data_IF_915378551995
#
_entry.id   IF_915378551995
#
_cell.length_a   1.000
_cell.length_b   1.000
_cell.length_c   1.000
_cell.angle_alpha   90.00
_cell.angle_beta   90.00
_cell.angle_gamma   90.00
#
_symmetry.space_group_name_H-M   'P 1'
#
loop_
_entity.id
_entity.type
_entity.pdbx_description
1 polymer ?
#
# COMPACT_ATOMS: atom_id res chain seq x y z
N UNK A 1 41.59 -30.01 -7.38
CA UNK A 1 43.43 -30.52 -6.57
C UNK A 1 43.55 -31.82 -5.80
N UNK A 2 42.82 -32.20 -5.65
CA UNK A 2 43.04 -34.37 -4.56
C UNK A 2 43.11 -34.75 -6.25
N UNK A 3 42.53 -34.65 -6.84
CA UNK A 3 42.76 -35.26 -8.78
C UNK A 3 44.36 -35.22 -9.14
N UNK A 4 44.50 -34.16 -9.31
CA UNK A 4 45.57 -33.65 -9.67
C UNK A 4 46.78 -34.03 -8.62
N UNK A 5 46.81 -34.00 -7.30
CA UNK A 5 47.76 -34.73 -6.63
C UNK A 5 48.00 -35.99 -7.00
N UNK A 6 47.45 -36.79 -7.28
CA UNK A 6 46.57 -38.06 -7.34
C UNK A 6 47.56 -38.68 -8.88
N UNK A 7 47.45 -37.61 -9.79
CA UNK A 7 48.38 -37.76 -11.09
C UNK A 7 49.30 -38.11 -10.83
N UNK A 8 49.82 -36.74 -9.96
CA UNK A 8 51.42 -36.21 -9.91
C UNK A 8 52.00 -37.74 -9.10
N UNK A 9 51.76 -38.12 -8.10
CA UNK A 9 51.68 -39.13 -7.54
C UNK A 9 51.93 -40.71 -8.35
N UNK A 10 50.88 -40.59 -9.37
CA UNK A 10 51.16 -41.85 -10.43
C UNK A 10 52.28 -41.50 -11.37
N UNK A 11 52.54 -40.42 -11.90
CA UNK A 11 54.06 -40.41 -12.53
C UNK A 11 55.18 -40.10 -12.17
N UNK A 12 55.46 -39.70 -10.51
CA UNK A 12 56.51 -39.92 -9.74
C UNK A 12 57.07 -40.99 -9.55
N UNK A 13 56.44 -41.95 -9.18
CA UNK A 13 56.34 -43.13 -8.05
C UNK A 13 56.08 -42.76 -6.86
N UNK A 14 55.83 -43.62 -6.19
CA UNK A 14 55.99 -43.54 -4.57
C UNK A 14 56.62 -43.03 -3.96
N UNK A 15 58.10 -43.51 -4.26
CA UNK A 15 59.39 -43.45 -3.63
C UNK A 15 59.85 -42.37 -3.41
N UNK A 16 59.82 -41.81 -2.37
CA UNK A 16 59.89 -41.01 -1.32
C UNK A 16 59.74 -39.41 -1.68
N UNK A 17 58.43 -39.40 -1.90
CA UNK A 17 57.34 -38.04 -2.09
C UNK A 17 56.77 -37.76 -0.79
N UNK A 18 56.78 -36.28 -0.29
CA UNK A 18 56.32 -35.75 0.44
C UNK A 18 55.64 -34.27 0.01
N UNK A 19 54.81 -34.60 0.60
CA UNK A 19 53.72 -33.51 0.45
C UNK A 19 53.81 -32.32 1.30
N UNK A 20 54.05 -31.01 1.16
CA UNK A 20 54.35 -30.23 2.33
C UNK A 20 52.88 -28.96 1.72
N UNK A 21 52.12 -29.40 2.92
CA UNK A 21 50.54 -29.09 2.60
C UNK A 21 49.68 -29.23 4.14
N UNK A 22 48.43 -28.63 3.88
CA UNK A 22 47.59 -28.87 4.88
C UNK A 22 46.10 -30.33 4.16
N UNK A 23 46.62 -30.55 3.00
CA UNK A 23 45.41 -31.47 2.83
C UNK A 23 46.32 -32.67 2.93
N UNK A 24 45.68 -33.88 3.83
CA UNK A 24 46.10 -35.39 3.76
C UNK A 24 45.43 -35.76 2.82
N UNK A 25 46.67 -37.22 1.76
CA UNK A 25 46.46 -38.07 0.58
C UNK A 25 47.41 -39.16 0.43
N UNK A 26 46.16 -39.76 0.44
CA UNK A 26 46.60 -41.39 0.53
C UNK A 26 47.49 -41.99 -0.42
N UNK A 27 48.53 -42.32 0.58
CA UNK A 27 49.54 -43.23 -0.22
C UNK A 27 51.12 -41.95 0.15
N UNK A 28 50.54 -40.76 0.32
CA UNK A 28 52.24 -39.78 0.88
C UNK A 28 52.21 -39.10 1.66
N UNK A 29 53.36 -39.28 2.34
CA UNK A 29 53.96 -38.45 3.59
C UNK A 29 53.57 -36.55 3.42
N UNK A 30 52.23 -36.52 4.43
CA UNK A 30 51.81 -35.13 4.38
C UNK A 30 52.42 -34.49 5.57
N UNK A 31 53.43 -33.54 5.18
CA UNK A 31 53.67 -32.76 6.63
C UNK A 31 53.41 -31.20 6.16
N UNK A 32 53.31 -30.99 7.32
CA UNK A 32 53.19 -29.35 7.66
C UNK A 32 54.14 -28.34 7.27
N UNK A 33 53.56 -27.40 6.87
CA UNK A 33 55.33 -26.36 6.37
C UNK A 33 55.77 -26.09 8.01
N UNK A 34 55.22 -25.99 8.95
CA UNK A 34 56.01 -25.44 10.28
C UNK A 34 56.64 -26.71 10.69
N UNK A 35 56.23 -28.03 10.38
CA UNK A 35 56.50 -29.52 10.89
C UNK A 35 57.21 -29.76 10.01
N UNK A 36 57.89 -29.31 8.65
CA UNK A 36 58.84 -30.17 8.17
C UNK A 36 60.31 -30.25 8.51
N UNK A 37 60.91 -31.28 8.45
CA UNK A 37 62.27 -31.43 9.13
C UNK A 37 63.56 -31.26 8.02
N UNK A 38 64.27 -30.10 8.05
CA UNK A 38 65.03 -29.76 7.44
C UNK A 38 66.18 -30.34 7.46
N UNK A 39 66.39 -30.85 8.36
CA UNK A 39 67.58 -32.41 8.56
C UNK A 39 67.84 -33.20 7.56
N UNK A 40 66.51 -33.82 7.32
CA UNK A 40 66.19 -34.85 6.39
C UNK A 40 66.88 -34.49 4.81
N UNK A 41 67.13 -35.18 3.94
CA UNK A 41 66.95 -35.62 2.68
C UNK A 41 65.91 -36.27 1.77
N UNK A 42 65.23 -34.94 1.27
CA UNK A 42 64.18 -35.78 0.73
C UNK A 42 64.61 -35.95 -0.79
N UNK A 43 63.52 -36.75 -1.91
CA UNK A 43 64.01 -37.20 -3.34
C UNK A 43 63.25 -36.03 -4.11
N UNK A 44 61.70 -36.23 -3.53
CA UNK A 44 60.86 -35.19 -4.56
C UNK A 44 59.68 -34.36 -3.07
N UNK A 45 60.08 -33.82 -3.33
CA UNK A 45 58.76 -32.36 -2.43
C UNK A 45 58.36 -31.45 -3.10
N UNK A 46 56.90 -32.01 -2.89
CA UNK A 46 55.61 -31.54 -3.28
C UNK A 46 54.97 -30.47 -2.07
N UNK A 47 54.81 -29.16 -2.61
CA UNK A 47 54.31 -27.46 -2.11
C UNK A 47 52.93 -27.10 -2.32
N UNK A 48 51.98 -27.60 -1.70
CA UNK A 48 50.74 -27.14 -1.97
C UNK A 48 50.50 -25.35 -2.15
N UNK A 49 51.18 -24.55 -1.35
CA UNK A 49 51.10 -23.37 -1.62
C UNK A 49 52.33 -22.39 -0.93
N UNK A 50 53.22 -21.86 -1.86
CA UNK A 50 54.12 -20.92 -1.73
C UNK A 50 54.26 -20.06 -0.47
N UNK A 51 52.80 -19.46 -0.07
CA UNK A 51 52.86 -18.16 0.98
C UNK A 51 52.84 -18.65 2.09
N UNK A 52 53.12 -20.43 2.65
CA UNK A 52 53.07 -20.54 3.82
C UNK A 52 53.87 -20.65 4.56
N UNK A 53 55.47 -20.19 3.53
CA UNK A 53 56.69 -20.73 3.66
C UNK A 53 57.59 -19.44 3.91
N UNK A 54 58.37 -19.46 4.94
CA UNK A 54 59.62 -18.77 5.07
C UNK A 54 60.81 -18.86 3.90
N UNK A 55 61.10 -17.60 3.21
CA UNK A 55 61.94 -17.71 2.16
C UNK A 55 63.36 -18.61 2.56
N UNK A 56 63.88 -18.43 3.72
CA UNK A 56 64.76 -19.33 4.90
C UNK A 56 65.01 -20.89 4.53
N UNK A 57 63.76 -21.10 4.48
CA UNK A 57 62.96 -22.05 4.68
C UNK A 57 63.04 -23.01 3.74
N UNK A 58 62.22 -22.19 2.54
CA UNK A 58 61.84 -22.67 1.45
C UNK A 58 63.30 -22.98 0.40
N UNK A 59 64.64 -22.11 1.00
CA UNK A 59 66.10 -22.36 -0.24
C UNK A 59 66.69 -23.78 0.93
N UNK A 60 66.63 -23.72 1.84
CA UNK A 60 66.79 -24.86 2.81
C UNK A 60 66.38 -26.37 2.10
N UNK A 61 64.89 -26.46 2.02
CA UNK A 61 64.15 -27.44 1.03
C UNK A 61 64.92 -27.60 -0.44
N UNK A 62 64.68 -26.44 -0.81
CA UNK A 62 65.28 -26.53 -2.25
C UNK A 62 66.77 -27.61 -2.76
N UNK A 63 67.67 -27.01 -1.59
CA UNK A 63 69.33 -26.91 -1.53
C UNK A 63 69.07 -28.91 -1.26
N UNK A 64 68.57 -29.34 -0.31
CA UNK A 64 68.19 -30.65 0.53
C UNK A 64 67.33 -31.71 -0.43
N UNK A 65 66.71 -31.42 -1.02
CA UNK A 65 65.88 -31.75 -2.03
C UNK A 65 66.31 -32.25 -3.57
N UNK A 66 66.06 -33.22 -3.89
CA UNK A 66 66.60 -33.41 -5.56
C UNK A 66 65.62 -32.69 -6.62
N UNK A 67 64.39 -33.14 -6.04
CA UNK A 67 63.39 -32.42 -6.58
C UNK A 67 62.01 -30.98 -6.23
N UNK A 68 62.17 -30.11 -6.02
CA UNK A 68 61.00 -29.61 -5.49
C UNK A 68 59.92 -29.20 -6.72
N UNK A 69 58.52 -29.20 -5.98
CA UNK A 69 57.14 -29.43 -7.28
C UNK A 69 56.44 -28.23 -6.22
N UNK A 70 55.98 -27.09 -6.69
CA UNK A 70 55.36 -26.23 -6.29
C UNK A 70 53.98 -26.24 -6.96
N UNK A 71 53.01 -26.47 -6.35
CA UNK A 71 51.49 -26.04 -6.93
C UNK A 71 50.97 -24.38 -6.73
N UNK A 72 50.34 -24.21 -7.58
CA UNK A 72 49.81 -22.59 -8.20
C UNK A 72 48.47 -22.85 -8.20
N UNK A 73 47.27 -22.23 -7.55
CA UNK A 73 45.94 -21.97 -8.48
C UNK A 73 46.03 -21.02 -9.20
N UNK A 74 45.72 -21.18 -10.78
CA UNK A 74 45.02 -20.38 -11.95
C UNK A 74 44.53 -18.81 -11.42
N UNK A 75 43.40 -19.34 -10.85
CA UNK A 75 42.83 -18.13 -9.85
C UNK A 75 43.44 -17.56 -9.13
N UNK A 76 44.00 -17.99 -8.02
CA UNK A 76 44.71 -17.16 -7.10
C UNK A 76 45.68 -15.94 -8.09
N UNK A 77 46.86 -16.98 -8.96
CA UNK A 77 47.86 -16.07 -10.09
C UNK A 77 47.04 -15.01 -10.82
N UNK A 78 45.66 -15.22 -11.38
CA UNK A 78 45.06 -14.64 -12.00
C UNK A 78 44.82 -13.31 -11.32
N UNK A 79 44.11 -13.42 -10.46
CA UNK A 79 43.47 -12.28 -8.81
C UNK A 79 44.77 -11.50 -8.53
N UNK A 80 45.81 -12.22 -8.29
CA UNK A 80 47.05 -11.88 -7.77
C UNK A 80 47.23 -10.39 -8.92
N UNK A 81 47.41 -10.95 -10.44
CA UNK A 81 47.86 -10.37 -11.22
C UNK A 81 47.09 -9.02 -11.54
N UNK A 82 45.72 -8.84 -11.54
CA UNK A 82 44.45 -8.45 -11.53
C UNK A 82 44.69 -7.33 -10.58
N UNK A 83 44.83 -7.69 -9.47
CA UNK A 83 45.23 -6.56 -8.26
C UNK A 83 46.70 -5.64 -8.39
N UNK A 84 47.36 -6.78 -9.37
CA UNK A 84 48.93 -5.73 -9.73
C UNK A 84 48.75 -4.91 -10.72
N UNK A 85 48.23 -5.14 -11.41
CA UNK A 85 47.22 -4.64 -12.53
C UNK A 85 46.56 -2.82 -12.35
N UNK A 86 45.41 -3.45 -11.28
CA UNK A 86 45.03 -2.40 -10.80
C UNK A 86 45.86 -1.45 -10.05
N UNK A 87 46.69 -2.15 -8.95
CA UNK A 87 47.63 -0.95 -8.31
C UNK A 87 48.64 -0.70 -9.31
N UNK A 88 49.42 -0.84 -10.25
CA UNK A 88 49.65 -0.50 -11.39
C UNK A 88 48.97 0.94 -12.07
N UNK A 89 47.91 1.02 -12.50
CA UNK A 89 46.69 1.79 -12.91
C UNK A 89 46.26 3.00 -12.11
N UNK A 90 46.25 2.64 -10.88
CA UNK A 90 46.24 3.29 -9.47
C UNK A 90 46.97 4.44 -9.44
N UNK A 91 47.79 4.08 -9.61
CA UNK A 91 49.44 5.28 -9.62
C UNK A 91 50.28 4.83 -8.17
N UNK A 92 49.62 3.43 -7.42
CA UNK A 92 50.21 3.14 -6.26
C UNK A 92 51.58 3.00 -6.01
N UNK A 93 52.81 3.02 -5.03
CA UNK A 93 53.97 3.05 -4.89
C UNK A 93 54.60 1.79 -5.30
N UNK A 94 54.43 1.46 -6.16
CA UNK A 94 55.25 -0.17 -6.28
C UNK A 94 56.27 -0.66 -4.94
N UNK A 95 56.30 0.01 -4.00
CA UNK A 95 57.29 -0.54 -3.10
C UNK A 95 57.25 -2.12 -2.71
N UNK A 96 58.30 -3.24 -3.97
CA UNK A 96 58.50 -3.89 -4.00
C UNK A 96 58.32 -5.15 -3.43
N UNK A 97 57.00 -5.13 -2.79
CA UNK A 97 56.51 -6.27 -1.83
C UNK A 97 56.19 -6.91 -2.38
N UNK A 98 55.88 -7.35 -3.97
CA UNK A 98 55.05 -8.14 -4.54
C UNK A 98 55.45 -8.47 -5.73
N UNK A 99 56.95 -7.69 -5.96
CA UNK A 99 57.69 -8.72 -7.32
C UNK A 99 58.82 -9.64 -6.31
N UNK A 100 59.10 -9.51 -5.22
CA UNK A 100 59.56 -10.48 -4.64
C UNK A 100 59.40 -11.39 -4.82
N UNK A 101 58.17 -12.23 -5.13
CA UNK A 101 57.65 -13.39 -5.51
C UNK A 101 57.92 -14.30 -6.98
N UNK A 102 57.69 -13.18 -7.87
CA UNK A 102 58.59 -13.21 -8.97
C UNK A 102 59.79 -12.72 -9.26
N UNK A 103 60.55 -12.46 -8.29
CA UNK A 103 61.99 -12.30 -8.22
C UNK A 103 62.54 -13.42 -7.55
N UNK A 104 62.11 -13.70 -6.54
CA UNK A 104 62.29 -15.43 -5.71
C UNK A 104 62.11 -16.66 -6.78
N UNK A 105 61.15 -16.49 -7.84
CA UNK A 105 60.82 -17.61 -9.05
C UNK A 105 61.94 -17.30 -10.17
N UNK A 106 62.33 -15.89 -10.20
CA UNK A 106 63.48 -15.42 -11.27
C UNK A 106 64.45 -16.22 -11.05
N UNK A 107 65.34 -15.62 -9.61
CA UNK A 107 66.44 -16.13 -9.23
C UNK A 107 66.46 -17.60 -9.09
N UNK A 108 65.28 -18.31 -9.31
CA UNK A 108 65.58 -20.09 -9.18
C UNK A 108 65.54 -20.20 -10.57
N UNK A 109 65.40 -19.48 -11.48
CA UNK A 109 65.33 -19.77 -13.37
C UNK A 109 66.29 -20.35 -14.24
N UNK A 110 67.23 -21.04 -13.12
CA UNK A 110 68.61 -21.85 -13.95
C UNK A 110 68.03 -23.15 -13.39
N UNK A 111 67.19 -23.69 -13.19
CA UNK A 111 66.59 -25.07 -13.21
C UNK A 111 65.31 -25.56 -12.83
N UNK A 112 64.12 -24.91 -13.58
CA UNK A 112 62.32 -25.73 -13.49
C UNK A 112 62.55 -26.19 -15.23
N UNK A 113 61.53 -26.84 -14.56
CA UNK A 113 60.34 -27.63 -15.62
C UNK A 113 58.90 -27.35 -15.37
N UNK A 114 58.11 -27.53 -16.48
CA UNK A 114 56.93 -27.77 -16.21
C UNK A 114 55.82 -28.70 -16.48
N UNK A 115 55.15 -29.18 -16.07
CA UNK A 115 54.29 -30.30 -16.04
C UNK A 115 53.09 -29.63 -15.51
N UNK A 116 52.00 -30.04 -16.57
CA UNK A 116 50.53 -29.27 -16.78
C UNK A 116 49.31 -30.29 -16.62
N UNK A 117 48.62 -30.37 -15.90
CA UNK A 117 48.08 -31.47 -15.27
C UNK A 117 45.99 -30.92 -15.41
N UNK A 118 45.69 -30.65 -16.38
CA UNK A 118 44.39 -30.06 -16.70
C UNK A 118 44.15 -28.24 -16.79
N UNK A 119 43.07 -28.75 -17.13
CA UNK A 119 42.32 -26.74 -17.61
C UNK A 119 42.12 -25.77 -16.44
N UNK A 120 42.51 -26.23 -15.11
CA UNK A 120 42.19 -25.22 -13.59
C UNK A 120 42.91 -25.28 -13.26
N UNK A 121 44.54 -25.88 -13.58
CA UNK A 121 45.46 -26.06 -12.04
C UNK A 121 46.76 -25.73 -13.05
N UNK A 122 47.60 -25.21 -12.35
CA UNK A 122 48.82 -25.11 -12.94
C UNK A 122 49.94 -25.91 -11.43
N UNK A 123 51.01 -26.21 -12.51
CA UNK A 123 52.09 -26.84 -11.78
C UNK A 123 53.36 -26.58 -11.98
N UNK A 124 54.01 -25.96 -11.01
CA UNK A 124 55.68 -25.64 -11.43
C UNK A 124 56.23 -26.67 -11.02
N UNK A 125 57.56 -26.88 -11.75
CA UNK A 125 58.32 -28.14 -11.22
C UNK A 125 60.22 -27.21 -11.29
N UNK A 126 60.78 -27.54 -9.76
CA UNK A 126 61.82 -27.25 -9.83
C UNK A 126 63.15 -28.35 -9.60
N UNK A 127 63.80 -28.68 -10.68
CA UNK A 127 65.18 -29.49 -10.68
C UNK A 127 66.38 -28.83 -10.16
N UNK A 128 66.65 -29.97 -8.95
CA UNK A 128 68.24 -29.81 -9.00
C UNK A 128 69.45 -30.57 -9.08
N UNK A 129 70.14 -30.55 -10.77
CA UNK A 129 70.88 -30.88 -11.05
C UNK A 129 72.22 -30.26 -11.80
N UNK A 130 73.23 -30.35 -11.80
CA UNK A 130 74.46 -29.79 -12.23
C UNK A 130 74.58 -30.44 -13.75
N UNK A 131 74.28 -29.71 -14.77
CA UNK A 131 74.04 -30.01 -15.54
C UNK A 131 73.93 -29.21 -17.07
N UNK A 132 74.57 -29.01 -17.86
CA UNK A 132 74.34 -28.10 -18.89
C UNK A 132 73.49 -27.84 -20.03
N UNK A 133 72.35 -29.21 -19.56
CA UNK A 133 71.17 -29.19 -20.87
C UNK A 133 70.02 -28.14 -20.73
N UNK A 134 69.81 -27.40 -20.00
CA UNK A 134 68.49 -26.50 -19.60
C UNK A 134 68.55 -25.87 -20.55
N UNK A 135 69.09 -25.29 -21.52
CA UNK A 135 68.53 -24.06 -22.28
C UNK A 135 67.30 -24.20 -22.99
N UNK A 136 67.00 -25.75 -23.66
CA UNK A 136 65.85 -26.10 -24.39
C UNK A 136 64.44 -26.23 -23.81
N UNK A 137 64.41 -25.93 -22.06
CA UNK A 137 62.84 -26.09 -21.75
C UNK A 137 62.12 -24.97 -21.31
N UNK A 138 62.97 -23.43 -21.43
CA UNK A 138 62.00 -22.04 -21.04
C UNK A 138 60.95 -22.02 -22.30
N UNK A 139 61.25 -22.22 -23.74
CA UNK A 139 60.29 -22.12 -24.35
C UNK A 139 58.72 -22.79 -23.98
N UNK A 140 59.47 -23.98 -23.62
CA UNK A 140 57.66 -25.16 -22.95
C UNK A 140 57.34 -24.78 -21.88
N UNK A 141 57.89 -24.15 -21.20
CA UNK A 141 57.59 -23.80 -19.93
C UNK A 141 56.26 -22.72 -20.24
N UNK A 142 56.70 -21.58 -21.02
CA UNK A 142 56.12 -20.54 -21.66
C UNK A 142 55.02 -20.85 -22.20
N UNK A 143 54.75 -21.85 -23.19
CA UNK A 143 54.00 -22.45 -23.71
C UNK A 143 53.33 -23.20 -23.34
N UNK A 144 52.93 -23.97 -22.11
CA UNK A 144 51.90 -24.39 -21.42
C UNK A 144 51.42 -23.56 -20.39
N UNK A 145 51.90 -22.08 -19.79
CA UNK A 145 51.49 -21.12 -19.34
C UNK A 145 49.95 -20.77 -20.25
N UNK A 146 50.51 -20.24 -21.88
CA UNK A 146 49.90 -19.39 -22.33
C UNK A 146 48.60 -20.42 -23.05
N UNK A 147 49.11 -21.79 -23.11
CA UNK A 147 47.87 -21.94 -23.44
C UNK A 147 47.04 -22.85 -22.12
N UNK A 148 47.33 -22.86 -20.76
CA UNK A 148 46.13 -22.58 -19.80
C UNK A 148 45.63 -21.36 -19.82
N UNK A 149 46.42 -20.20 -19.48
CA UNK A 149 45.47 -18.81 -19.99
C UNK A 149 44.35 -19.28 -21.04
N UNK A 150 45.00 -19.51 -22.00
CA UNK A 150 43.92 -19.37 -23.12
C UNK A 150 42.59 -20.23 -22.80
N UNK A 151 42.67 -21.52 -22.56
CA UNK A 151 41.77 -22.44 -22.08
C UNK A 151 41.06 -21.66 -20.88
N UNK A 152 41.13 -21.25 -19.98
CA UNK A 152 40.65 -20.15 -18.60
C UNK A 152 39.97 -19.47 -19.37
N UNK A 153 40.25 -18.42 -19.99
CA UNK A 153 39.63 -17.76 -20.63
C UNK A 153 38.43 -17.88 -21.59
N UNK A 154 38.72 -18.97 -22.48
CA UNK A 154 37.55 -19.86 -23.23
C UNK A 154 36.24 -20.14 -22.32
N UNK A 155 36.71 -21.09 -21.19
CA UNK A 155 35.80 -21.33 -20.07
C UNK A 155 35.48 -20.38 -19.44
N UNK A 156 35.84 -19.36 -18.72
CA UNK A 156 35.29 -18.22 -18.39
C UNK A 156 34.33 -17.40 -19.37
N UNK A 157 34.33 -17.16 -20.67
CA UNK A 157 33.55 -16.56 -22.05
C UNK A 157 32.57 -17.50 -21.82
N UNK A 158 32.63 -18.76 -22.04
CA UNK A 158 31.22 -19.41 -21.88
C UNK A 158 30.48 -19.25 -21.00
N UNK A 159 31.06 -19.04 -19.88
CA UNK A 159 29.88 -18.97 -18.75
C UNK A 159 29.75 -17.23 -18.68
N UNK A 160 30.52 -17.00 -19.19
CA UNK A 160 29.52 -15.35 -19.74
C UNK A 160 28.62 -15.01 -20.91
N UNK A 161 28.72 -15.98 -21.69
CA UNK A 161 27.52 -16.30 -23.16
C UNK A 161 26.14 -16.70 -22.08
N UNK A 162 26.54 -17.95 -21.28
CA UNK A 162 25.40 -18.09 -20.74
C UNK A 162 24.47 -17.35 -19.72
N UNK A 163 25.73 -16.43 -18.96
CA UNK A 163 24.84 -15.32 -18.11
C UNK A 163 24.30 -14.55 -18.63
N UNK A 164 25.28 -13.95 -20.16
CA UNK A 164 24.30 -13.21 -20.52
C UNK A 164 22.83 -13.21 -21.83
N UNK A 165 22.56 -14.31 -21.97
CA UNK A 165 21.76 -15.42 -22.22
C UNK A 165 20.25 -15.22 -21.46
N UNK A 166 20.78 -15.90 -20.19
CA UNK A 166 20.02 -15.57 -19.36
C UNK A 166 19.30 -14.58 -18.53
N UNK A 167 20.09 -13.13 -18.90
CA UNK A 167 19.78 -11.97 -18.53
C UNK A 167 18.72 -11.26 -19.86
N UNK A 168 19.27 -11.54 -20.98
CA UNK A 168 18.49 -11.13 -21.95
C UNK A 168 17.08 -12.13 -22.13
N UNK A 169 16.83 -13.37 -21.34
CA UNK A 169 15.56 -13.48 -21.37
C UNK A 169 14.91 -13.12 -20.18
N UNK A 170 15.22 -12.89 -19.05
CA UNK A 170 15.27 -11.76 -17.91
C UNK A 170 14.58 -10.50 -18.73
N UNK A 171 15.13 -9.64 -19.18
CA UNK A 171 14.46 -8.98 -19.59
C UNK A 171 13.63 -8.72 -20.83
N UNK A 172 13.53 -9.46 -21.82
CA UNK A 172 12.74 -10.00 -22.70
C UNK A 172 11.49 -9.96 -21.59
N UNK A 173 11.24 -10.79 -20.17
CA UNK A 173 10.23 -11.05 -19.94
C UNK A 173 9.94 -10.05 -18.85
N UNK A 174 10.87 -9.32 -18.93
CA UNK A 174 9.73 -7.91 -17.56
C UNK A 174 9.97 -6.88 -18.77
N UNK A 175 10.02 -6.64 -19.82
CA UNK A 175 9.14 -5.83 -21.07
C UNK A 175 8.05 -6.28 -21.43
N UNK A 176 7.89 -7.60 -21.51
CA UNK A 176 6.84 -8.12 -21.37
C UNK A 176 5.58 -7.61 -20.69
N UNK A 177 6.01 -8.18 -19.31
CA UNK A 177 5.41 -7.70 -18.07
C UNK A 177 4.94 -6.29 -18.14
N UNK A 178 6.16 -5.63 -18.39
CA UNK A 178 5.85 -4.02 -18.66
C UNK A 178 4.86 -3.62 -19.25
N UNK A 179 4.79 -4.14 -20.54
CA UNK A 179 3.91 -3.58 -21.59
C UNK A 179 2.67 -4.31 -20.77
N UNK A 180 2.35 -5.46 -20.39
CA UNK A 180 0.98 -5.60 -19.69
C UNK A 180 0.49 -5.04 -18.81
N UNK A 181 1.13 -4.28 -18.15
CA UNK A 181 0.86 -3.73 -16.93
C UNK A 181 0.67 -2.46 -17.74
N UNK A 182 1.19 -1.78 -18.14
CA UNK A 182 0.92 -0.12 -19.42
C UNK A 182 -0.34 -0.79 -19.88
N UNK A 183 -0.70 -1.33 -20.53
CA UNK A 183 -2.32 -2.08 -21.45
C UNK A 183 -3.32 -2.59 -20.07
N UNK A 184 -3.21 -2.24 -19.17
CA UNK A 184 -4.07 -2.62 -17.61
C UNK A 184 -4.29 -1.06 -17.44
N UNK A 185 -3.24 -0.53 -17.06
CA UNK A 185 -3.37 0.94 -16.87
C UNK A 185 -4.20 1.89 -17.70
N UNK A 186 -3.95 1.51 -18.95
CA UNK A 186 -4.95 2.40 -19.87
C UNK A 186 -6.10 1.81 -19.91
N UNK A 187 -6.32 0.85 -19.85
CA UNK A 187 -8.15 0.32 -19.75
C UNK A 187 -8.57 0.57 -18.10
N UNK A 188 -7.68 0.73 -17.77
CA UNK A 188 -8.35 1.41 -15.94
C UNK A 188 -8.63 2.57 -16.54
N UNK A 189 -7.79 3.46 -16.63
CA UNK A 189 -8.15 4.87 -17.34
C UNK A 189 -8.93 5.28 -18.12
N UNK A 190 -9.25 4.43 -19.07
CA UNK A 190 -10.40 4.91 -20.15
C UNK A 190 -11.61 4.59 -19.34
N UNK A 191 -11.45 3.41 -18.78
CA UNK A 191 -12.72 2.94 -17.60
C UNK A 191 -13.11 4.23 -16.53
N UNK A 192 -12.30 4.58 -16.01
CA UNK A 192 -12.54 6.11 -15.05
C UNK A 192 -12.84 6.88 -15.57
N UNK A 193 -11.99 7.78 -16.90
CA UNK A 193 -12.74 8.76 -17.58
C UNK A 193 -14.15 8.38 -18.37
N UNK A 194 -14.86 7.20 -18.31
CA UNK A 194 -15.72 7.12 -19.01
C UNK A 194 -16.84 6.97 -18.03
N UNK A 195 -16.29 6.80 -16.71
CA UNK A 195 -17.41 6.59 -15.60
C UNK A 195 -17.34 7.85 -14.65
N UNK A 196 -16.44 8.54 -14.66
CA UNK A 196 -16.61 10.57 -14.60
C UNK A 196 -17.36 10.98 -15.71
N UNK A 197 -17.32 10.59 -16.39
CA UNK A 197 -18.00 11.29 -17.96
C UNK A 197 -19.47 10.88 -17.43
N UNK A 198 -19.65 9.77 -16.74
CA UNK A 198 -21.26 9.27 -16.81
C UNK A 198 -22.26 10.00 -15.77
N UNK A 199 -21.02 10.43 -14.12
CA UNK A 199 -21.12 10.57 -13.10
C UNK A 199 -21.91 12.46 -13.39
N UNK A 200 -20.99 12.76 -14.34
CA UNK A 200 -21.44 14.38 -14.76
C UNK A 200 -22.31 14.32 -15.17
N UNK A 201 -23.02 13.69 -16.30
CA UNK A 201 -24.21 13.84 -16.79
C UNK A 201 -25.44 13.31 -16.05
N UNK A 202 -24.68 12.66 -14.64
CA UNK A 202 -25.84 11.67 -13.60
C UNK A 202 -26.64 13.19 -12.85
N UNK A 203 -24.86 13.40 -12.16
CA UNK A 203 -25.56 14.72 -11.38
C UNK A 203 -26.04 16.42 -11.93
N UNK A 204 -25.40 16.29 -13.33
CA UNK A 204 -26.03 18.05 -13.92
C UNK A 204 -27.70 17.17 -13.75
N UNK A 205 -28.32 16.08 -15.09
CA UNK A 205 -29.90 15.72 -14.68
C UNK A 205 -30.38 15.86 -13.39
N UNK A 206 -29.71 15.09 -11.72
CA UNK A 206 -30.34 15.37 -10.89
C UNK A 206 -30.47 16.81 -10.30
N UNK A 207 -29.45 17.90 -10.75
CA UNK A 207 -29.68 19.22 -9.86
C UNK A 207 -30.87 19.91 -11.23
N UNK A 208 -30.98 19.84 -12.50
CA UNK A 208 -32.06 19.94 -13.05
C UNK A 208 -33.32 19.45 -12.40
N UNK A 209 -33.35 18.46 -12.02
CA UNK A 209 -34.50 17.76 -11.49
C UNK A 209 -34.52 18.31 -10.20
N UNK A 210 -34.11 18.77 -9.33
CA UNK A 210 -34.09 19.71 -8.51
C UNK A 210 -34.59 21.20 -8.24
N UNK A 211 -33.89 21.55 -9.70
CA UNK A 211 -34.34 22.97 -9.68
C UNK A 211 -35.74 23.19 -10.76
N UNK A 212 -36.22 21.72 -11.12
CA UNK A 212 -38.08 22.03 -11.36
C UNK A 212 -38.57 21.58 -10.51
N UNK A 213 -38.54 20.68 -9.02
CA UNK A 213 -39.03 20.27 -8.09
C UNK A 213 -39.20 21.32 -7.31
N UNK A 214 -38.30 22.52 -6.94
CA UNK A 214 -38.29 24.00 -6.26
C UNK A 214 -39.36 24.87 -7.21
N UNK A 215 -39.30 24.65 -8.80
CA UNK A 215 -39.95 25.44 -9.04
C UNK A 215 -41.79 25.31 -9.06
N UNK A 216 -41.96 23.37 -9.02
CA UNK A 216 -42.91 22.98 -8.52
C UNK A 216 -43.62 23.36 -7.29
N UNK A 217 -42.52 23.28 -6.61
CA UNK A 217 -43.41 23.47 -4.79
C UNK A 217 -43.59 24.98 -5.05
N UNK A 218 -42.53 25.97 -5.20
CA UNK A 218 -43.17 27.31 -5.01
C UNK A 218 -44.00 27.71 -5.91
N UNK A 219 -44.50 27.28 -6.83
CA UNK A 219 -45.95 27.60 -7.69
C UNK A 219 -46.87 26.75 -6.81
N UNK A 220 -46.88 25.51 -6.25
CA UNK A 220 -48.02 24.95 -5.82
C UNK A 220 -48.03 25.83 -4.77
N UNK A 221 -47.11 26.47 -3.47
CA UNK A 221 -47.01 26.95 -2.39
C UNK A 221 -47.75 28.51 -2.45
N UNK A 222 -47.71 29.00 -3.77
CA UNK A 222 -48.41 30.16 -3.88
C UNK A 222 -49.90 30.60 -4.43
N UNK A 223 -50.15 29.22 -5.15
CA UNK A 223 -51.38 28.93 -5.65
C UNK A 223 -51.85 28.36 -4.29
N UNK A 224 -51.75 27.82 -3.29
CA UNK A 224 -52.41 27.52 -2.35
C UNK A 224 -52.57 28.67 -1.00
N UNK A 225 -51.39 29.48 -0.75
CA UNK A 225 -51.58 30.76 -0.42
C UNK A 225 -52.44 31.54 -0.94
N UNK A 226 -53.07 31.93 -2.27
CA UNK A 226 -53.80 32.54 -2.67
C UNK A 226 -55.14 32.14 -2.31
N UNK A 227 -55.25 30.98 -2.61
CA UNK A 227 -56.68 30.39 -1.91
C UNK A 227 -57.04 30.27 -0.80
N UNK A 228 -56.33 30.25 -0.31
CA UNK A 228 -56.33 30.85 1.20
C UNK A 228 -56.44 32.16 1.52
N UNK A 229 -55.82 32.49 1.01
CA UNK A 229 -56.54 34.20 1.05
C UNK A 229 -57.22 34.56 1.36
N UNK A 230 -57.97 34.08 0.00
CA UNK A 230 -59.34 34.41 -0.89
C UNK A 230 -60.28 33.83 0.02
N UNK A 231 -60.22 32.34 0.64
CA UNK A 231 -61.31 31.90 1.61
C UNK A 231 -61.19 32.33 2.46
N UNK A 232 -59.77 33.16 3.30
CA UNK A 232 -60.13 33.90 4.68
C UNK A 232 -60.76 35.05 4.43
N UNK A 233 -60.86 35.73 3.25
CA UNK A 233 -61.59 36.59 3.08
C UNK A 233 -63.17 36.70 3.18
N UNK A 234 -63.07 35.78 2.06
CA UNK A 234 -64.51 35.47 1.89
C UNK A 234 -65.33 35.05 3.14
N UNK A 235 -64.85 33.98 4.42
CA UNK A 235 -65.14 33.90 5.89
C UNK A 235 -65.26 35.34 6.46
N UNK A 236 -64.27 36.14 6.75
CA UNK A 236 -64.85 37.22 7.64
C UNK A 236 -65.86 38.15 6.99
N UNK A 237 -65.79 38.22 5.50
CA UNK A 237 -67.16 38.66 5.22
C UNK A 237 -68.18 38.05 5.38
N UNK A 238 -68.26 36.53 5.42
CA UNK A 238 -69.54 36.24 5.83
C UNK A 238 -69.95 36.10 6.97
N UNK A 239 -68.80 36.14 8.27
CA UNK A 239 -68.83 36.79 9.65
C UNK A 239 -69.47 38.10 9.57
N UNK A 240 -69.13 38.83 9.12
CA UNK A 240 -69.91 40.25 8.99
C UNK A 240 -71.00 40.45 8.73
N UNK A 241 -71.39 39.44 7.77
CA UNK A 241 -72.79 39.36 7.61
C UNK A 241 -73.94 38.85 8.46
N UNK A 242 -73.12 37.67 8.98
CA UNK A 242 -73.95 37.16 10.12
C UNK A 242 -73.97 37.81 11.46
N UNK A 243 -73.10 38.77 11.89
CA UNK A 243 -73.29 39.47 12.67
C UNK A 243 -74.08 40.91 12.43
N UNK A 244 -74.21 41.50 11.09
CA UNK A 244 -75.18 42.31 10.77
C UNK A 244 -76.55 41.66 11.15
N UNK A 245 -76.83 40.41 10.45
CA UNK A 245 -78.16 39.87 10.74
C UNK A 245 -78.77 39.40 12.12
N UNK A 246 -77.28 38.90 12.59
CA UNK A 246 -77.65 38.67 14.08
C UNK A 246 -78.14 40.16 15.15
N UNK A 247 -77.44 41.52 14.96
CA UNK A 247 -78.16 42.31 15.52
C UNK A 247 -79.36 42.65 15.26
N UNK A 248 -79.30 43.12 13.87
CA UNK A 248 -81.21 42.77 13.18
C UNK A 248 -82.51 41.76 13.94
N UNK A 249 -81.99 40.66 14.38
CA UNK A 249 -82.93 39.39 14.70
C UNK A 249 -83.04 39.92 16.04
N UNK A 250 -82.03 40.60 16.94
CA UNK A 250 -81.61 40.89 18.25
C UNK A 250 -82.56 42.73 18.19
N UNK A 251 -82.78 43.23 17.39
CA UNK A 251 -83.35 44.51 17.74
C UNK A 251 -85.17 44.25 17.11
N UNK A 252 -85.38 42.96 16.19
CA UNK A 252 -86.61 42.52 16.24
C UNK A 252 -86.88 41.84 16.99
N UNK A 253 -86.14 40.86 17.69
CA UNK A 253 -87.04 40.14 19.29
C UNK A 253 -87.16 41.06 19.89
N UNK A 254 -86.41 42.10 20.43
CA UNK A 254 -86.40 43.40 21.58
C UNK A 254 -87.86 44.11 21.19
N UNK A 255 -88.01 44.47 19.75
CA UNK A 255 -89.42 45.61 19.59
C UNK A 255 -90.11 44.26 19.77
N UNK A 256 -90.48 43.02 19.06
CA UNK A 256 -91.70 42.30 19.38
C UNK A 256 -91.52 42.11 21.44
N UNK A 257 -90.69 41.55 21.87
CA UNK A 257 -90.99 41.90 23.56
C UNK A 257 -91.98 43.28 23.76
N UNK A 258 -91.68 44.13 23.31
CA UNK A 258 -91.73 46.08 23.30
C UNK A 258 -93.28 45.52 23.18
N UNK A 259 -93.69 45.20 21.96
CA UNK A 259 -95.13 45.40 21.69
C UNK A 259 -95.96 44.71 22.55
N UNK A 260 -95.89 42.76 22.58
CA UNK A 260 -95.77 42.36 23.46
C UNK A 260 -96.73 42.82 25.10
N UNK A 261 -95.50 43.37 25.48
CA UNK A 261 -95.80 43.77 26.90
C UNK A 261 -96.50 44.99 26.96
N UNK A 262 -96.33 46.21 25.88
CA UNK A 262 -97.45 47.13 25.84
C UNK A 262 -99.14 46.65 25.36
N UNK A 263 -99.02 45.47 24.39
CA UNK A 263 -100.54 44.55 24.80
C UNK A 263 -101.03 44.26 25.98
N UNK A 264 -100.32 43.49 26.91
CA UNK A 264 -100.50 43.22 27.96
C UNK A 264 -101.05 43.88 28.77
N UNK A 265 -100.28 45.39 29.21
CA UNK A 265 -100.50 45.99 30.02
C UNK A 265 -101.38 46.91 28.91
N UNK A 266 -101.92 47.03 27.92
CA UNK A 266 -103.74 47.72 28.05
C UNK A 266 -104.50 46.75 28.16
N UNK A 267 -104.15 45.20 28.71
CA UNK A 267 -105.20 44.37 28.43
C UNK A 267 -105.04 44.38 30.00
N UNK A 268 -104.18 44.67 30.89
CA UNK A 268 -104.58 44.86 32.35
C UNK A 268 -104.98 45.59 32.66
N UNK A 269 -104.84 47.28 32.40
CA UNK A 269 -105.70 48.13 32.47
C UNK A 269 -107.43 48.29 31.60
N UNK A 270 -107.68 47.44 30.85
CA UNK A 270 -108.95 47.25 30.26
C UNK A 270 -109.86 46.43 31.71
N UNK A 271 -108.68 45.48 32.06
CA UNK A 271 -109.18 44.60 33.56
C UNK A 271 -109.57 45.35 34.68
N UNK A 272 -108.72 46.24 35.13
CA UNK A 272 -108.56 47.14 36.11
C UNK A 272 -109.93 48.19 35.54
N UNK A 273 -110.22 48.95 34.84
CA UNK A 273 -111.37 49.59 34.67
C UNK A 273 -112.75 48.73 34.53
N UNK A 274 -112.90 47.54 34.23
CA UNK A 274 -113.91 46.33 34.31
C UNK A 274 -114.60 46.47 35.53
N UNK A 275 -113.28 45.84 36.54
CA UNK A 275 -112.88 46.00 37.38
C UNK A 275 -113.86 46.91 38.78
N UNK A 276 -113.04 48.08 38.52
CA UNK A 276 -113.67 49.33 39.22
C UNK A 276 -114.83 49.34 38.75
N UNK A 277 -115.41 49.61 37.42
CA UNK A 277 -116.97 49.50 37.38
C UNK A 277 -117.65 49.21 38.08
N UNK A 278 -117.01 47.34 37.84
CA UNK A 278 -117.80 46.40 38.49
C UNK A 278 -118.32 46.65 40.24
N UNK A 279 -117.15 46.87 40.74
CA UNK A 279 -117.33 47.61 42.18
C UNK A 279 -118.26 48.52 42.23
N UNK A 280 -118.07 50.13 41.27
CA UNK A 280 -118.86 50.74 41.39
C UNK A 280 -120.34 50.29 41.43
N UNK A 281 -120.92 49.64 40.63
CA UNK A 281 -122.22 48.87 40.24
C UNK A 281 -122.79 48.04 41.72
N UNK A 282 -121.48 47.08 41.99
CA UNK A 282 -121.79 46.80 43.38
C UNK A 282 -121.96 47.48 44.59
N UNK A 283 -121.17 48.43 44.88
CA UNK A 283 -121.61 49.48 45.76
C UNK A 283 -122.96 49.90 45.52
N UNK A 284 -123.47 50.60 44.46
CA UNK A 284 -124.86 51.16 44.25
C UNK A 284 -125.90 50.14 44.16
N UNK A 285 -125.87 48.88 43.89
CA UNK A 285 -126.82 47.52 44.41
C UNK A 285 -126.64 47.64 45.85
N UNK A 286 -125.51 47.37 46.53
CA UNK A 286 -125.58 47.63 47.96
C UNK A 286 -126.62 48.51 48.55
N UNK A 287 -126.27 49.96 48.01
CA UNK A 287 -127.27 51.15 48.62
C UNK A 287 -128.70 51.19 48.31
N UNK A 288 -128.69 50.22 47.19
CA UNK A 288 -130.64 49.93 47.01
C UNK A 288 -131.06 48.85 47.90
N UNK A 289 -130.49 47.60 48.17
CA UNK A 289 -130.75 47.27 49.28
C UNK A 289 -130.68 47.10 50.38
N UNK A 290 -129.73 48.27 50.91
CA UNK A 290 -129.62 48.79 52.22
C UNK A 290 -131.11 50.02 52.49
N UNK A 291 -131.51 50.88 51.00
CA UNK A 291 -132.40 51.45 51.31
C UNK A 291 -133.95 50.27 51.33
N UNK A 292 -133.87 49.23 50.58
CA UNK A 292 -135.00 48.63 50.48
C UNK A 292 -135.01 47.55 52.26
N UNK A 293 -133.94 47.29 52.69
CA UNK A 293 -133.91 46.91 54.63
C UNK A 293 -134.42 48.36 55.08
N UNK A 294 -133.91 49.32 55.10
CA UNK A 294 -134.51 50.38 55.55
C UNK A 294 -136.25 50.38 55.61
N UNK A 295 -136.50 50.75 54.30
CA UNK A 295 -138.24 50.77 53.94
C UNK A 295 -138.41 49.70 54.74
N UNK A 296 -138.58 48.26 54.63
CA UNK A 296 -138.52 47.39 55.63
C UNK A 296 -138.70 47.00 57.11
N UNK A 297 -137.68 47.86 57.42
CA UNK A 297 -137.77 48.10 58.89
C UNK A 297 -138.53 49.26 59.47
N UNK A 298 -138.39 49.98 58.66
CA UNK A 298 -139.60 51.29 58.86
C UNK A 298 -141.25 50.53 58.40
N UNK A 299 -141.34 49.62 58.09
CA UNK A 299 -142.54 48.64 58.36
C UNK A 299 -142.99 48.16 59.10
N UNK A 300 -141.83 47.02 59.44
CA UNK A 300 -141.92 46.23 61.03
C UNK A 300 -142.15 47.12 62.04
N UNK A 301 -141.45 48.65 62.31
CA UNK A 301 -141.78 49.33 63.27
C UNK A 301 -143.22 50.32 63.22
N UNK A 302 -144.09 49.69 61.82
CA UNK A 302 -145.35 50.81 62.00
C UNK A 302 -146.41 49.33 62.20
N UNK A 303 -145.90 48.02 62.33
CA UNK A 303 -146.73 46.82 62.86
C UNK A 303 -146.72 46.74 64.13
#
# INVERSE_FOLDING_TARGET
MKELLKKIIEKLGNENLVLVGNEKIEGVDVVKPTEFDLSKKYENVLIENLDTFDPKKLDNIIKRSKRVFILFSLEDYIEKMEKLVENFLSGANLRSSNLDEFEKLKKMKESAGILKIDNSNLLIVFQQEKSQEMENLQPFSQFFLNVSVVEYLKAKLEELKKENLSLLMQLKNLKCELQYKENEMNRIKEFLESEIKRLKIEKERKEEERQRLIKEFKTRERVEKKRFRKEIIRLLKEKEKLKEEREKLKEELENKIMEMEKSKLNEIKKLEEELENTIIEFGKKLEEKEEEIKKLKTQIFSL
#
